data_IF_486912914584
#
_entry.id   IF_486912914584
#
_cell.length_a   1.000
_cell.length_b   1.000
_cell.length_c   1.000
_cell.angle_alpha   90.00
_cell.angle_beta   90.00
_cell.angle_gamma   90.00
#
_symmetry.space_group_name_H-M   'P 1'
#
loop_
_entity.id
_entity.type
_entity.pdbx_description
1 polymer ?
#
# COMPACT_ATOMS: atom_id res chain seq x y z
N UNK A 1 -24.41 -14.86 42.91
CA UNK A 1 -24.00 -14.63 41.34
C UNK A 1 -23.04 -14.02 41.11
N UNK A 2 -22.03 -14.50 41.17
CA UNK A 2 -20.68 -13.16 40.76
C UNK A 2 -20.77 -13.67 39.43
N UNK A 3 -20.78 -12.94 38.43
CA UNK A 3 -20.56 -13.30 37.15
C UNK A 3 -19.04 -13.14 37.14
N UNK A 4 -18.39 -14.23 37.40
CA UNK A 4 -16.85 -14.15 36.87
C UNK A 4 -17.03 -14.61 35.48
N UNK A 5 -16.72 -13.72 34.55
CA UNK A 5 -16.30 -13.68 33.72
C UNK A 5 -14.61 -14.67 33.18
N UNK A 6 -15.45 -16.40 33.75
CA UNK A 6 -14.46 -17.09 32.85
C UNK A 6 -13.89 -16.90 31.38
N UNK A 7 -12.93 -15.85 31.88
CA UNK A 7 -12.09 -15.74 30.47
C UNK A 7 -11.37 -17.05 29.98
N UNK A 8 -12.10 -17.98 29.61
CA UNK A 8 -11.99 -18.89 29.13
C UNK A 8 -11.00 -18.54 28.13
N UNK A 9 -9.53 -19.28 28.18
CA UNK A 9 -8.40 -19.04 27.35
C UNK A 9 -8.60 -18.60 25.73
N UNK A 10 -9.66 -18.94 25.13
CA UNK A 10 -10.58 -18.93 23.75
C UNK A 10 -10.35 -17.15 23.76
N UNK A 11 -11.34 -16.17 24.24
CA UNK A 11 -11.11 -15.05 24.33
C UNK A 11 -9.79 -14.44 24.48
N UNK A 12 -9.00 -14.87 25.37
CA UNK A 12 -7.43 -14.20 25.52
C UNK A 12 -6.44 -14.25 24.18
N UNK A 13 -6.95 -16.00 23.60
CA UNK A 13 -6.20 -16.30 22.71
C UNK A 13 -6.76 -15.58 21.59
N UNK A 14 -7.60 -15.19 21.04
CA UNK A 14 -8.59 -14.71 19.74
C UNK A 14 -8.23 -12.87 20.01
N UNK A 15 -7.71 -12.35 20.83
CA UNK A 15 -7.13 -11.03 21.21
C UNK A 15 -5.93 -11.24 20.70
N UNK A 16 -4.97 -11.82 21.39
CA UNK A 16 -3.15 -11.99 21.40
C UNK A 16 -3.09 -12.20 20.05
N UNK A 17 -3.84 -13.34 19.59
CA UNK A 17 -4.10 -14.02 17.79
C UNK A 17 -3.79 -12.63 16.70
N UNK A 18 -5.36 -11.91 17.06
CA UNK A 18 -5.66 -10.78 16.39
C UNK A 18 -4.62 -9.22 16.80
N UNK A 19 -3.86 -9.28 17.91
CA UNK A 19 -3.41 -8.64 18.03
C UNK A 19 -1.53 -8.89 17.29
N UNK A 20 -1.22 -9.57 17.31
CA UNK A 20 -0.04 -9.80 16.51
C UNK A 20 -0.13 -10.18 14.99
N UNK A 21 -1.29 -11.25 14.45
CA UNK A 21 -1.47 -11.21 13.34
C UNK A 21 -2.17 -10.23 12.18
N UNK A 22 -2.82 -9.42 12.82
CA UNK A 22 -3.26 -8.44 12.06
C UNK A 22 -2.32 -7.12 11.87
N UNK A 23 -0.88 -6.80 12.72
CA UNK A 23 -0.37 -5.93 11.93
C UNK A 23 0.76 -6.48 11.22
N UNK A 24 0.68 -7.71 11.76
CA UNK A 24 2.34 -8.70 10.17
C UNK A 24 1.46 -8.68 9.04
N UNK A 25 -0.39 -8.97 9.19
CA UNK A 25 -1.08 -8.99 7.94
C UNK A 25 -1.20 -7.48 7.39
N UNK A 26 -1.39 -6.41 7.67
CA UNK A 26 -1.26 -5.77 7.38
C UNK A 26 -0.12 -4.88 6.52
N UNK A 27 0.74 -5.22 7.66
CA UNK A 27 2.43 -5.12 6.53
C UNK A 27 2.75 -5.22 5.88
N UNK A 28 2.26 -7.05 5.37
CA UNK A 28 2.51 -7.84 4.30
C UNK A 28 1.41 -7.15 3.07
N UNK A 29 0.44 -6.86 3.26
CA UNK A 29 -0.53 -5.99 2.60
C UNK A 29 -0.08 -4.78 1.93
N UNK A 30 0.82 -4.00 2.82
CA UNK A 30 1.02 -2.81 2.11
C UNK A 30 2.51 -3.25 1.39
N UNK A 31 3.25 -4.17 1.79
CA UNK A 31 4.48 -4.30 1.30
C UNK A 31 4.82 -4.54 -0.08
N UNK A 32 3.60 -5.82 -0.37
CA UNK A 32 3.28 -6.21 -1.70
C UNK A 32 1.70 -5.72 -2.34
N UNK A 33 1.69 -4.40 -1.88
CA UNK A 33 0.39 -3.73 -3.22
C UNK A 33 0.96 -3.08 -4.39
N UNK A 34 1.19 -3.22 -5.15
CA UNK A 34 1.05 -3.44 -6.77
C UNK A 34 0.08 -2.24 -6.60
N UNK A 35 0.44 -0.58 -6.73
CA UNK A 35 0.33 0.16 -7.10
C UNK A 35 -0.83 0.31 -8.61
N UNK A 36 -1.80 0.21 -8.77
CA UNK A 36 -2.68 0.64 -10.10
C UNK A 36 -3.10 1.81 -10.07
N UNK A 37 -2.98 2.18 -11.55
CA UNK A 37 -4.38 2.94 -12.02
C UNK A 37 -5.19 3.20 -13.34
N UNK A 38 -5.73 3.82 -13.66
CA UNK A 38 -6.71 4.26 -14.69
C UNK A 38 -6.43 4.99 -15.91
N UNK A 39 -6.26 4.13 -16.76
CA UNK A 39 -6.03 4.68 -17.92
C UNK A 39 -6.74 6.07 -18.55
N UNK A 40 -6.53 7.00 -18.97
CA UNK A 40 -7.86 8.18 -19.10
C UNK A 40 -8.32 8.01 -19.93
N UNK A 41 -8.13 7.42 -21.59
CA UNK A 41 -8.49 7.16 -22.52
C UNK A 41 -9.35 5.71 -23.14
N UNK A 42 -8.58 5.02 -22.40
CA UNK A 42 -9.45 3.58 -22.49
C UNK A 42 -9.90 2.50 -20.98
N UNK A 43 -9.70 3.47 -19.74
CA UNK A 43 -10.05 3.10 -18.34
C UNK A 43 -9.41 2.11 -18.38
N UNK A 44 -8.21 0.95 -19.19
CA UNK A 44 -7.84 0.28 -18.75
C UNK A 44 -7.07 0.20 -17.18
N UNK A 45 -6.79 -1.02 -16.36
CA UNK A 45 -6.11 -1.01 -15.40
C UNK A 45 -4.81 -1.10 -15.63
N UNK A 46 -3.87 0.07 -15.30
CA UNK A 46 -1.96 0.02 -15.90
C UNK A 46 -1.61 0.14 -14.62
N UNK A 47 -0.29 -0.41 -14.55
CA UNK A 47 0.64 -0.10 -13.91
C UNK A 47 1.09 0.96 -13.33
N UNK A 48 1.35 1.90 -12.17
CA UNK A 48 2.02 3.08 -12.17
C UNK A 48 3.56 3.19 -12.54
N UNK A 49 4.12 3.95 -13.40
CA UNK A 49 5.24 3.75 -13.88
C UNK A 49 4.60 3.33 -15.49
N UNK A 50 4.40 3.06 -16.08
CA UNK A 50 4.22 2.47 -17.24
C UNK A 50 4.16 3.82 -17.97
N UNK A 51 4.93 3.56 -18.95
CA UNK A 51 4.78 4.95 -19.67
C UNK A 51 3.98 5.09 -21.34
N UNK A 52 3.51 3.97 -21.18
CA UNK A 52 2.83 3.57 -22.21
C UNK A 52 1.54 2.56 -22.35
N UNK A 53 -0.12 2.90 -22.28
CA UNK A 53 -0.69 2.06 -22.05
C UNK A 53 -0.44 0.39 -23.32
N UNK A 54 -1.02 -0.51 -22.38
CA UNK A 54 -0.81 -2.01 -22.96
C UNK A 54 -1.61 -2.26 -23.84
N UNK A 55 -3.37 -1.31 -23.43
CA UNK A 55 -4.38 -1.76 -24.42
C UNK A 55 -5.00 -0.83 -25.42
N UNK A 56 -4.43 0.98 -25.20
CA UNK A 56 -5.12 1.50 -25.91
C UNK A 56 -3.76 2.21 -26.90
N UNK A 57 -2.60 1.97 -26.43
CA UNK A 57 -1.40 2.88 -26.66
C UNK A 57 -1.20 3.74 -26.68
N UNK A 58 -1.64 4.73 -25.75
CA UNK A 58 -1.69 5.87 -25.37
C UNK A 58 -0.35 5.94 -24.37
N UNK A 59 0.14 7.31 -24.58
CA UNK A 59 1.39 7.85 -23.81
C UNK A 59 0.64 8.17 -22.20
N UNK A 60 1.71 7.53 -21.33
CA UNK A 60 1.40 7.98 -19.70
C UNK A 60 2.18 8.37 -19.05
N UNK A 61 3.43 9.10 -19.50
CA UNK A 61 4.50 9.71 -19.39
C UNK A 61 4.26 10.89 -18.21
N UNK A 62 3.41 11.92 -19.01
CA UNK A 62 2.65 12.72 -18.56
C UNK A 62 1.93 12.84 -17.29
N UNK A 63 1.06 11.66 -17.50
CA UNK A 63 -0.52 11.78 -17.24
C UNK A 63 -0.44 10.93 -15.50
N UNK A 64 0.93 9.83 -15.44
CA UNK A 64 0.22 9.15 -14.40
C UNK A 64 1.51 8.25 -13.79
N UNK A 65 2.21 8.60 -14.52
CA UNK A 65 4.02 8.04 -13.80
C UNK A 65 4.39 8.91 -12.64
N UNK A 66 3.54 9.09 -11.31
CA UNK A 66 4.84 9.89 -10.57
C UNK A 66 6.08 9.03 -9.95
N UNK A 67 7.00 9.07 -10.92
CA UNK A 67 8.47 8.55 -10.76
C UNK A 67 9.17 9.60 -11.19
N UNK A 68 8.87 11.08 -10.45
CA UNK A 68 9.97 12.45 -10.85
C UNK A 68 9.93 12.64 -9.54
N UNK A 69 11.28 12.57 -8.70
CA UNK A 69 11.38 12.94 -7.53
C UNK A 69 12.50 14.06 -8.04
N UNK A 70 11.51 15.15 -8.43
CA UNK A 70 12.25 16.49 -8.78
C UNK A 70 12.70 17.08 -7.62
N UNK A 71 13.64 16.69 -6.51
CA UNK A 71 13.77 17.17 -5.50
C UNK A 71 15.48 18.02 -6.23
N UNK A 72 15.35 19.57 -6.42
CA UNK A 72 16.74 20.27 -7.24
C UNK A 72 16.98 20.79 -5.68
N UNK A 73 18.86 20.52 -5.93
CA UNK A 73 20.28 21.31 -5.41
C UNK A 73 19.68 20.81 -3.75
N UNK A 74 21.33 20.65 -2.83
CA UNK A 74 21.45 20.52 -2.30
C UNK A 74 21.95 21.83 -1.50
N UNK A 75 22.24 21.68 -0.02
CA UNK A 75 22.38 22.60 0.77
C UNK A 75 23.52 22.22 1.54
N UNK A 76 24.63 21.69 2.00
CA UNK A 76 26.03 21.63 3.06
C UNK A 76 25.99 22.21 4.02
N UNK A 77 25.89 21.33 5.06
CA UNK A 77 27.43 21.81 5.58
C UNK A 77 27.48 20.74 6.93
N UNK A 78 28.49 20.16 7.53
CA UNK A 78 28.87 19.65 8.90
C UNK A 78 28.79 20.67 9.80
N UNK A 79 27.86 20.56 11.17
CA UNK A 79 28.72 20.65 12.61
C UNK A 79 28.45 19.51 13.41
#
# INVERSE_FOLDING_TARGET
METTSEFDGSMAGLIVGLFLCLPVGIYYYISNKQEMWVCPECREAVRKGANTCPNCGEDLEDTGGMGHEHGTAGETEEF
#
